data_IF_452773218427
#
_entry.id   IF_452773218427
#
_cell.length_a   1.000
_cell.length_b   1.000
_cell.length_c   1.000
_cell.angle_alpha   90.00
_cell.angle_beta   90.00
_cell.angle_gamma   90.00
#
_symmetry.space_group_name_H-M   'P 1'
#
loop_
_entity.id
_entity.type
_entity.pdbx_description
1 polymer ?
#
# COMPACT_ATOMS: atom_id res chain seq x y z
N UNK A 1 -23.95 -24.91 25.49
CA UNK A 1 -24.08 -23.81 25.79
C UNK A 1 -21.87 -24.19 24.67
N UNK A 2 -22.17 -23.63 23.55
CA UNK A 2 -20.69 -23.65 22.46
C UNK A 2 -20.11 -21.66 22.63
N UNK A 3 -18.74 -22.22 23.17
CA UNK A 3 -18.27 -21.42 23.39
C UNK A 3 -17.46 -20.82 22.02
N UNK A 4 -17.22 -19.43 21.53
CA UNK A 4 -17.27 -19.02 20.18
C UNK A 4 -15.53 -18.68 20.71
N UNK A 5 -14.24 -18.85 19.83
CA UNK A 5 -12.99 -18.35 20.12
C UNK A 5 -13.21 -16.90 19.32
N UNK A 6 -12.70 -15.96 20.43
CA UNK A 6 -12.65 -14.95 19.80
C UNK A 6 -11.31 -14.22 19.54
N UNK A 7 -11.41 -13.92 18.22
CA UNK A 7 -10.07 -14.06 17.48
C UNK A 7 -9.81 -12.11 17.68
N UNK A 8 -8.55 -12.32 18.09
CA UNK A 8 -8.18 -10.57 18.65
C UNK A 8 -7.25 -10.34 17.39
N UNK A 9 -7.71 -9.21 17.01
CA UNK A 9 -6.82 -8.33 16.10
C UNK A 9 -6.38 -7.53 16.76
N UNK A 10 -4.49 -7.33 16.83
CA UNK A 10 -4.07 -6.36 17.81
C UNK A 10 -3.13 -6.08 16.39
N UNK A 11 -3.99 -4.38 16.59
CA UNK A 11 -3.57 -3.21 15.72
C UNK A 11 -2.47 -2.40 16.88
N UNK A 12 -1.59 -2.94 16.19
CA UNK A 12 0.06 -2.09 17.30
C UNK A 12 -0.13 -0.80 16.80
N UNK A 13 -0.26 0.25 17.63
CA UNK A 13 -0.12 1.57 17.21
C UNK A 13 1.65 1.62 17.80
N UNK A 14 2.44 2.07 16.78
CA UNK A 14 3.92 2.35 17.37
C UNK A 14 4.06 3.50 18.37
N UNK A 15 4.17 3.17 19.14
CA UNK A 15 4.72 4.21 20.52
C UNK A 15 6.55 4.28 20.47
N UNK A 16 6.78 5.72 19.61
CA UNK A 16 8.38 6.07 19.53
C UNK A 16 9.54 5.14 19.25
N UNK A 17 9.17 5.04 17.95
CA UNK A 17 10.48 4.70 17.46
C UNK A 17 11.08 5.30 17.20
N UNK A 18 12.38 5.20 17.61
CA UNK A 18 13.76 6.48 16.67
C UNK A 18 14.12 5.85 15.52
N UNK A 19 13.63 6.55 14.81
CA UNK A 19 13.36 6.79 13.17
C UNK A 19 14.98 7.59 12.95
N UNK A 20 16.10 6.72 12.02
CA UNK A 20 17.44 7.69 12.16
C UNK A 20 17.20 7.48 10.18
N UNK A 21 17.50 8.62 10.12
CA UNK A 21 17.45 8.54 8.05
C UNK A 21 19.13 9.24 7.84
N UNK A 22 19.26 8.57 6.69
CA UNK A 22 20.82 9.16 6.00
C UNK A 22 20.44 9.08 4.32
N UNK A 23 20.46 10.12 3.89
CA UNK A 23 20.16 10.13 2.65
C UNK A 23 21.27 10.50 2.22
N UNK A 24 21.44 9.69 0.83
CA UNK A 24 22.62 9.72 -0.34
C UNK A 24 22.52 10.17 -1.41
N UNK A 25 22.90 11.33 -2.60
CA UNK A 25 23.42 12.21 -3.39
C UNK A 25 22.32 11.15 -5.00
N UNK A 26 22.36 9.94 -4.69
CA UNK A 26 22.23 9.02 -5.67
C UNK A 26 20.34 8.69 -5.80
N UNK A 27 20.21 9.55 -5.13
CA UNK A 27 18.12 9.53 -4.99
C UNK A 27 18.02 8.38 -4.43
N UNK A 28 18.42 7.90 -3.12
CA UNK A 28 18.05 6.89 -2.19
C UNK A 28 18.71 7.45 -0.63
N UNK A 29 17.87 6.55 0.30
CA UNK A 29 18.27 7.10 1.43
C UNK A 29 18.05 5.52 2.35
N UNK A 30 19.15 5.27 3.55
CA UNK A 30 19.01 4.16 4.23
C UNK A 30 17.89 4.23 5.44
N UNK A 31 16.55 3.55 5.62
CA UNK A 31 15.89 4.13 7.15
C UNK A 31 16.51 3.05 7.91
N UNK A 32 16.19 3.49 9.08
CA UNK A 32 16.81 2.35 10.58
C UNK A 32 15.33 2.41 11.37
N UNK A 33 14.74 1.91 12.07
CA UNK A 33 13.77 2.43 13.17
C UNK A 33 13.84 0.96 14.31
N UNK A 34 13.92 1.30 15.69
CA UNK A 34 13.12 0.15 16.51
C UNK A 34 12.06 -0.02 16.75
N UNK A 35 11.40 -1.18 16.42
CA UNK A 35 10.47 -1.44 16.51
C UNK A 35 9.66 -2.52 17.87
N UNK A 36 8.78 -2.34 18.45
CA UNK A 36 8.50 -3.38 19.40
C UNK A 36 7.00 -4.36 19.06
N UNK A 37 7.36 -5.49 18.80
CA UNK A 37 6.61 -6.19 18.29
C UNK A 37 6.28 -7.51 19.32
N UNK A 38 5.01 -7.43 19.36
CA UNK A 38 4.37 -9.04 20.16
C UNK A 38 4.05 -9.82 19.35
N UNK A 39 4.70 -10.58 20.00
CA UNK A 39 4.74 -11.97 19.29
C UNK A 39 4.66 -13.31 20.07
N UNK A 40 3.65 -14.50 19.45
CA UNK A 40 3.78 -15.80 20.33
C UNK A 40 4.45 -16.62 20.21
N UNK A 41 4.75 -17.55 20.69
CA UNK A 41 5.99 -19.04 20.56
C UNK A 41 5.08 -19.30 18.83
N UNK A 42 6.16 -19.76 18.25
CA UNK A 42 5.93 -20.32 16.91
C UNK A 42 5.72 -19.51 15.77
N UNK A 43 4.92 -19.43 14.81
CA UNK A 43 4.52 -18.63 13.55
C UNK A 43 3.32 -17.55 13.72
N UNK A 44 3.81 -16.19 13.14
CA UNK A 44 3.23 -15.59 13.61
C UNK A 44 3.22 -14.45 12.10
N UNK A 45 1.83 -13.75 11.88
CA UNK A 45 1.57 -12.67 10.78
C UNK A 45 2.42 -11.30 11.57
N UNK A 46 2.84 -10.78 11.12
CA UNK A 46 3.24 -8.85 11.35
C UNK A 46 3.34 -8.41 10.19
N UNK A 47 2.48 -7.29 10.13
CA UNK A 47 1.74 -5.88 9.47
C UNK A 47 2.59 -4.88 9.62
N UNK A 48 3.88 -4.48 9.00
CA UNK A 48 4.14 -3.27 9.07
C UNK A 48 4.33 -2.23 8.18
N UNK A 49 3.50 -1.12 8.75
CA UNK A 49 2.94 0.36 8.21
C UNK A 49 3.60 1.47 8.13
N UNK A 50 3.58 2.30 7.80
CA UNK A 50 4.10 3.60 7.52
C UNK A 50 5.66 3.54 6.98
N UNK A 51 6.20 2.77 6.18
CA UNK A 51 6.88 2.30 5.21
C UNK A 51 6.81 3.47 4.22
N UNK A 52 7.94 3.48 3.34
CA UNK A 52 7.81 4.48 1.68
C UNK A 52 7.20 3.32 0.82
N UNK A 53 6.76 4.38 0.49
CA UNK A 53 6.21 3.30 -1.18
C UNK A 53 7.27 3.33 -1.92
N UNK A 54 8.10 3.52 -1.61
CA UNK A 54 9.99 3.66 -2.61
C UNK A 54 10.72 2.50 -2.09
N UNK A 55 10.38 1.67 -0.70
CA UNK A 55 11.05 0.47 -0.27
C UNK A 55 11.74 -0.09 -0.89
N UNK A 56 12.84 -0.83 -1.17
CA UNK A 56 13.66 -1.64 -1.66
C UNK A 56 13.00 -3.06 -0.74
N UNK A 57 12.41 -3.75 -1.61
CA UNK A 57 12.22 -4.98 -0.77
C UNK A 57 12.98 -5.99 -0.28
N UNK A 58 14.17 -6.20 -1.11
CA UNK A 58 15.24 -7.30 -1.09
C UNK A 58 16.36 -5.99 -0.20
N UNK A 59 16.11 -5.10 0.34
CA UNK A 59 17.22 -4.56 1.20
C UNK A 59 16.82 -4.36 2.74
N UNK A 60 15.26 -4.83 2.86
CA UNK A 60 14.99 -5.06 4.49
C UNK A 60 15.58 -6.17 5.04
N UNK A 61 15.89 -5.27 6.82
CA UNK A 61 16.55 -6.32 7.45
C UNK A 61 15.73 -6.27 8.58
N UNK A 62 15.91 -6.74 9.73
CA UNK A 62 15.27 -7.46 10.53
C UNK A 62 15.76 -7.52 11.72
N UNK A 63 16.46 -7.25 12.93
CA UNK A 63 16.79 -7.59 13.72
C UNK A 63 16.46 -7.27 15.26
N UNK A 64 16.55 -8.71 15.91
CA UNK A 64 16.10 -8.70 17.21
C UNK A 64 17.10 -7.93 18.11
N UNK A 65 16.96 -7.19 19.05
CA UNK A 65 17.90 -5.95 19.90
C UNK A 65 18.60 -7.09 21.04
N UNK A 66 17.19 -7.59 22.00
CA UNK A 66 17.99 -7.91 22.87
C UNK A 66 18.12 -9.52 23.58
N UNK A 67 17.33 -10.40 21.77
CA UNK A 67 17.82 -11.66 22.02
C UNK A 67 18.00 -12.31 20.48
N UNK A 68 19.24 -12.16 20.36
CA UNK A 68 19.77 -12.36 18.96
C UNK A 68 19.26 -14.00 18.73
N UNK A 69 18.62 -14.24 16.84
CA UNK A 69 18.60 -15.33 16.25
C UNK A 69 16.74 -15.89 16.96
N UNK A 70 16.48 -15.16 18.07
CA UNK A 70 15.27 -15.58 18.55
C UNK A 70 13.80 -15.08 17.49
N UNK A 71 13.82 -14.33 16.83
CA UNK A 71 13.27 -14.30 15.53
C UNK A 71 13.25 -14.88 14.39
N UNK A 72 12.87 -15.62 13.12
CA UNK A 72 13.35 -15.37 11.91
C UNK A 72 12.25 -14.99 10.45
N UNK A 73 12.69 -14.41 9.81
CA UNK A 73 11.42 -14.00 8.86
C UNK A 73 11.28 -15.17 8.03
N UNK A 74 10.25 -16.21 7.64
CA UNK A 74 9.40 -17.55 6.99
C UNK A 74 9.30 -16.89 5.79
N UNK A 75 8.58 -15.60 5.35
CA UNK A 75 8.38 -15.01 4.14
C UNK A 75 8.43 -13.26 4.30
N UNK A 76 8.26 -12.60 3.02
CA UNK A 76 8.34 -11.30 3.00
C UNK A 76 7.33 -10.88 1.99
N UNK A 77 6.84 -10.60 2.08
CA UNK A 77 5.75 -9.49 0.77
C UNK A 77 5.58 -8.18 1.08
N UNK A 78 5.97 -7.17 -0.01
CA UNK A 78 5.43 -5.49 -0.06
C UNK A 78 4.65 -5.55 -0.82
N UNK A 79 3.13 -4.68 -0.31
CA UNK A 79 2.61 -4.11 -0.72
C UNK A 79 2.64 -2.81 -0.98
N UNK A 80 2.88 -2.31 -2.45
CA UNK A 80 3.43 -1.11 -2.63
C UNK A 80 2.08 -0.25 -2.63
N UNK A 81 1.20 -0.73 -3.60
CA UNK A 81 -0.05 -0.25 -3.91
C UNK A 81 -1.20 0.05 -3.01
N UNK A 82 -0.89 0.91 -2.54
CA UNK A 82 -2.12 1.58 -0.99
C UNK A 82 -3.66 1.32 -2.32
N UNK A 83 -4.85 1.18 -1.49
CA UNK A 83 -6.17 0.58 -2.11
C UNK A 83 -6.22 2.33 -2.43
N UNK A 84 -6.51 2.11 -4.11
CA UNK A 84 -6.94 3.16 -4.89
C UNK A 84 -8.40 3.27 -5.48
N UNK A 85 -9.14 4.32 -5.86
CA UNK A 85 -10.02 4.08 -6.56
C UNK A 85 -11.05 2.96 -7.45
N UNK A 86 -9.26 2.68 -8.63
CA UNK A 86 -9.22 2.12 -9.65
C UNK A 86 -9.15 0.72 -9.18
N UNK A 87 -8.57 0.36 -8.10
CA UNK A 87 -8.54 -1.14 -8.04
C UNK A 87 -9.85 -1.56 -6.80
N UNK A 88 -10.30 -0.71 -6.38
CA UNK A 88 -11.53 -0.71 -5.93
C UNK A 88 -13.00 -1.19 -7.03
N UNK A 89 -12.58 -0.72 -7.89
CA UNK A 89 -13.35 -0.33 -8.97
C UNK A 89 -12.79 -2.06 -9.38
N UNK A 90 -11.75 -2.25 -9.85
CA UNK A 90 -11.43 -3.34 -10.46
C UNK A 90 -11.86 -4.61 -9.81
N UNK A 91 -11.86 -5.04 -8.20
CA UNK A 91 -12.62 -5.62 -7.35
C UNK A 91 -13.81 -5.62 -7.26
N UNK A 92 -14.58 -4.64 -8.10
CA UNK A 92 -16.00 -4.17 -8.16
C UNK A 92 -16.50 -4.54 -9.34
N UNK A 93 -15.79 -5.05 -10.47
CA UNK A 93 -16.27 -5.54 -12.09
C UNK A 93 -17.21 -6.52 -11.30
N UNK A 94 -18.21 -6.77 -12.48
CA UNK A 94 -19.52 -7.78 -12.75
C UNK A 94 -20.68 -7.12 -10.85
N UNK A 95 -20.45 -5.86 -10.50
CA UNK A 95 -20.68 -5.82 -9.10
C UNK A 95 -21.77 -4.50 -9.55
N UNK A 96 -22.84 -4.47 -8.70
CA UNK A 96 -23.85 -3.34 -8.72
C UNK A 96 -23.01 -2.44 -7.94
N UNK A 97 -22.83 -0.89 -7.86
CA UNK A 97 -22.14 -0.18 -7.10
C UNK A 97 -23.36 1.26 -7.16
N UNK A 98 -23.43 1.87 -5.96
CA UNK A 98 -23.70 3.34 -6.12
C UNK A 98 -23.60 4.25 -6.76
N UNK A 99 -23.42 5.23 -7.47
CA UNK A 99 -22.67 6.51 -7.87
C UNK A 99 -23.62 7.25 -7.23
N UNK A 100 -23.51 8.86 -6.35
CA UNK A 100 -23.73 9.95 -6.24
C UNK A 100 -23.38 10.75 -6.69
N UNK A 101 -24.32 11.40 -8.44
CA UNK A 101 -24.56 12.33 -8.87
C UNK A 101 -24.52 13.78 -7.90
N UNK A 102 -23.92 14.69 -8.51
CA UNK A 102 -24.10 16.32 -8.25
C UNK A 102 -24.99 16.72 -9.28
N UNK A 103 -26.59 17.06 -9.30
CA UNK A 103 -27.13 17.98 -10.42
C UNK A 103 -26.33 19.47 -10.54
N UNK A 104 -27.06 20.36 -11.22
CA UNK A 104 -26.67 21.48 -11.63
C UNK A 104 -27.46 22.13 -10.30
N UNK A 105 -28.12 22.32 -9.89
CA UNK A 105 -28.99 22.64 -8.68
C UNK A 105 -28.47 22.57 -7.53
N UNK A 106 -27.17 21.86 -7.20
CA UNK A 106 -26.56 21.09 -5.81
C UNK A 106 -27.33 20.44 -5.64
N UNK A 107 -28.24 19.68 -5.97
CA UNK A 107 -29.36 18.45 -5.49
C UNK A 107 -28.60 17.04 -5.68
N UNK A 108 -28.04 16.48 -4.96
CA UNK A 108 -27.13 15.03 -4.81
C UNK A 108 -28.21 13.80 -5.06
N UNK A 109 -28.12 13.08 -6.21
CA UNK A 109 -28.76 11.97 -6.25
C UNK A 109 -27.91 10.09 -6.49
N UNK A 110 -28.68 9.26 -5.93
CA UNK A 110 -27.95 8.02 -5.99
C UNK A 110 -28.35 7.18 -7.09
N UNK A 111 -27.40 6.90 -8.19
CA UNK A 111 -27.94 5.93 -9.03
C UNK A 111 -27.21 4.59 -8.89
N UNK A 112 -27.73 3.72 -9.52
CA UNK A 112 -27.03 2.19 -9.70
C UNK A 112 -26.82 2.12 -10.77
N UNK A 113 -25.27 1.88 -10.53
CA UNK A 113 -24.66 0.69 -11.88
C UNK A 113 -23.87 -0.43 -11.97
N UNK A 114 -23.73 -1.20 -12.79
CA UNK A 114 -23.02 -2.35 -13.14
C UNK A 114 -21.57 -2.24 -13.38
N UNK A 115 -20.17 -2.52 -12.49
CA UNK A 115 -19.03 -2.11 -13.36
C UNK A 115 -19.02 -3.38 -14.58
N UNK A 116 -18.96 -3.18 -15.68
CA UNK A 116 -18.41 -4.17 -16.75
C UNK A 116 -17.14 -3.85 -17.03
N UNK A 117 -16.23 -3.12 -16.73
CA UNK A 117 -14.24 -2.47 -17.09
C UNK A 117 -14.10 -1.34 -15.73
N UNK A 118 -13.51 -1.55 -14.64
CA UNK A 118 -12.46 -0.53 -14.17
C UNK A 118 -11.72 0.43 -14.81
N UNK A 119 -10.89 -0.28 -15.95
CA UNK A 119 -10.22 0.40 -16.73
C UNK A 119 -8.63 0.83 -16.29
N UNK A 120 -8.21 -0.08 -14.70
CA UNK A 120 -7.38 -0.10 -13.79
C UNK A 120 -6.31 -0.46 -14.85
N UNK A 121 -5.32 -0.02 -14.75
CA UNK A 121 -3.90 -0.36 -14.86
C UNK A 121 -2.66 -0.74 -13.37
N UNK A 122 -2.54 -1.60 -13.19
CA UNK A 122 -1.79 -1.91 -12.40
C UNK A 122 -0.39 -1.39 -12.68
N UNK A 123 0.46 -0.68 -11.18
CA UNK A 123 1.78 -0.53 -11.07
C UNK A 123 2.63 0.15 -11.78
N UNK A 124 3.11 1.56 -11.60
CA UNK A 124 3.72 2.54 -11.87
C UNK A 124 5.54 1.33 -11.93
N UNK A 125 5.54 0.54 -10.77
CA UNK A 125 6.73 -0.37 -10.49
C UNK A 125 7.29 -1.56 -11.42
N UNK A 126 6.09 -1.30 -12.32
CA UNK A 126 6.35 -2.21 -13.02
C UNK A 126 7.00 -1.78 -14.43
N UNK A 127 7.26 -0.13 -14.69
CA UNK A 127 8.18 0.74 -15.55
C UNK A 127 9.08 0.41 -15.54
N UNK A 128 9.86 0.34 -13.95
CA UNK A 128 11.24 0.60 -13.42
C UNK A 128 11.61 -0.99 -14.12
N UNK A 129 10.74 -2.30 -13.81
CA UNK A 129 11.31 -3.42 -14.01
C UNK A 129 11.49 -3.56 -15.52
N UNK A 130 10.29 -3.22 -16.46
CA UNK A 130 10.03 -3.83 -18.21
C UNK A 130 10.59 -2.63 -18.54
N UNK A 131 11.09 -1.23 -18.38
CA UNK A 131 11.83 -0.21 -19.18
C UNK A 131 10.95 0.77 -20.14
N UNK A 132 11.06 1.62 -20.67
CA UNK A 132 10.11 2.80 -21.06
C UNK A 132 9.32 2.13 -22.09
N UNK A 133 9.69 1.41 -22.86
CA UNK A 133 9.10 0.58 -24.07
C UNK A 133 7.25 0.55 -23.25
N UNK A 134 7.31 -0.66 -22.46
CA UNK A 134 6.24 -1.24 -21.22
C UNK A 134 5.42 0.02 -20.70
N UNK A 135 6.20 0.92 -20.13
CA UNK A 135 5.20 2.10 -19.56
C UNK A 135 4.26 2.77 -20.71
N UNK A 136 5.72 3.09 -21.34
CA UNK A 136 4.63 3.51 -22.95
C UNK A 136 3.68 3.16 -23.67
N UNK A 137 3.30 1.61 -23.72
CA UNK A 137 2.00 1.38 -23.85
C UNK A 137 1.30 0.74 -22.88
N UNK A 138 1.88 0.99 -22.10
CA UNK A 138 0.82 0.94 -20.42
C UNK A 138 0.17 2.19 -20.72
N UNK A 139 0.51 3.15 -20.83
CA UNK A 139 -0.10 4.86 -20.53
C UNK A 139 -0.89 5.05 -21.49
N UNK A 140 -0.45 4.62 -23.00
CA UNK A 140 -1.71 4.70 -23.80
C UNK A 140 -2.92 3.72 -23.99
N UNK A 141 -2.78 2.42 -22.80
CA UNK A 141 -3.74 1.80 -22.52
C UNK A 141 -4.82 2.77 -21.36
N UNK A 142 -3.87 3.65 -20.60
CA UNK A 142 -4.63 4.00 -19.49
C UNK A 142 -5.12 4.91 -19.91
N UNK A 143 -4.96 5.85 -21.23
CA UNK A 143 -5.59 6.70 -21.84
C UNK A 143 -7.12 6.57 -21.48
N UNK A 144 -8.15 7.85 -21.57
CA UNK A 144 -9.36 7.80 -21.80
C UNK A 144 -9.77 7.26 -22.90
N UNK A 145 -9.26 7.52 -24.10
CA UNK A 145 -9.78 7.46 -25.34
C UNK A 145 -8.56 6.09 -25.82
N UNK A 146 -7.54 5.11 -25.12
CA UNK A 146 -7.21 4.51 -25.42
C UNK A 146 -7.75 3.35 -24.85
N UNK A 147 -8.64 2.96 -24.33
CA UNK A 147 -9.36 2.36 -23.63
C UNK A 147 -9.26 2.19 -22.18
N UNK A 148 -8.73 3.11 -21.37
CA UNK A 148 -8.11 3.51 -19.58
C UNK A 148 -9.34 3.92 -18.87
N UNK A 149 -10.73 4.12 -19.78
CA UNK A 149 -11.95 5.00 -19.25
C UNK A 149 -12.98 3.73 -18.78
N UNK A 150 -13.16 3.59 -17.61
CA UNK A 150 -14.40 2.78 -17.16
C UNK A 150 -15.43 2.21 -18.02
N UNK A 151 -15.99 1.44 -17.97
CA UNK A 151 -17.19 0.92 -18.63
C UNK A 151 -17.98 0.45 -17.28
N UNK A 152 -19.17 0.82 -17.46
CA UNK A 152 -20.42 0.78 -16.47
C UNK A 152 -22.03 0.66 -17.86
N UNK A 153 -22.84 -0.37 -16.73
CA UNK A 153 -23.76 -0.82 -17.16
C UNK A 153 -24.64 0.30 -16.52
N UNK A 154 -25.94 1.36 -16.58
CA UNK A 154 -26.91 2.26 -15.83
C UNK A 154 -28.18 1.33 -17.06
N UNK A 155 -29.31 1.49 -16.10
CA UNK A 155 -30.75 1.71 -16.73
C UNK A 155 -30.49 0.46 -17.91
N UNK A 156 -29.53 -0.38 -18.37
CA UNK A 156 -29.74 -1.36 -19.35
C UNK A 156 -28.90 -0.93 -20.53
N UNK A 157 -28.27 0.26 -19.93
CA UNK A 157 -27.28 1.03 -21.62
C UNK A 157 -26.07 0.70 -20.68
N UNK A 158 -25.16 0.56 -21.83
CA UNK A 158 -23.44 0.46 -21.58
C UNK A 158 -23.38 1.93 -21.87
N UNK A 159 -22.14 2.60 -20.84
CA UNK A 159 -21.59 3.77 -21.09
C UNK A 159 -20.28 3.92 -20.86
N UNK A 160 -19.51 4.84 -21.30
CA UNK A 160 -17.92 4.65 -21.17
C UNK A 160 -17.66 5.78 -20.04
N UNK A 161 -16.82 5.79 -18.86
CA UNK A 161 -16.91 6.79 -17.93
C UNK A 161 -17.79 6.17 -16.82
N UNK A 162 -17.95 6.71 -15.28
CA UNK A 162 -18.69 6.96 -14.68
C UNK A 162 -19.77 7.80 -14.39
N UNK A 163 -21.03 7.20 -14.01
CA UNK A 163 -22.32 8.33 -14.09
C UNK A 163 -22.36 9.59 -12.92
N UNK A 164 -21.34 9.13 -11.72
CA UNK A 164 -21.08 9.99 -10.83
C UNK A 164 -19.82 9.78 -9.88
N UNK A 165 -19.91 9.91 -8.56
CA UNK A 165 -19.04 9.55 -7.86
C UNK A 165 -19.08 8.29 -6.92
N UNK A 166 -18.30 6.95 -7.71
CA UNK A 166 -17.91 5.58 -6.93
C UNK A 166 -18.54 6.01 -5.43
N UNK A 167 -19.38 4.71 -4.73
CA UNK A 167 -19.82 4.85 -3.43
C UNK A 167 -19.44 3.07 -3.29
N UNK A 168 -18.29 2.89 -2.56
CA UNK A 168 -18.18 1.45 -2.40
C UNK A 168 -18.36 1.23 -0.75
N UNK A 169 -18.83 -0.32 -0.40
CA UNK A 169 -19.11 -1.21 0.88
C UNK A 169 -17.74 -0.68 1.44
N UNK A 170 -18.29 -1.03 2.80
CA UNK A 170 -17.33 -0.85 3.76
C UNK A 170 -16.18 -1.60 3.62
N UNK A 171 -14.90 -1.06 3.24
CA UNK A 171 -13.42 -1.70 3.58
C UNK A 171 -13.24 -3.29 4.35
N UNK A 172 -12.61 -3.73 3.64
CA UNK A 172 -12.09 -4.86 4.86
C UNK A 172 -11.22 -3.83 5.98
N UNK A 173 -10.99 -4.22 6.95
CA UNK A 173 -10.06 -3.74 8.19
C UNK A 173 -8.77 -3.94 7.94
N UNK A 174 -8.58 -4.86 6.91
CA UNK A 174 -7.07 -5.41 6.48
C UNK A 174 -6.95 -5.10 5.14
N UNK A 175 -7.61 -4.35 4.00
CA UNK A 175 -7.53 -3.69 3.19
C UNK A 175 -6.05 -2.67 3.89
N UNK A 176 -4.99 -2.83 2.64
CA UNK A 176 -3.64 -2.00 2.39
C UNK A 176 -4.14 -0.79 2.18
N UNK A 177 -4.34 0.54 2.82
CA UNK A 177 -4.55 1.48 2.89
C UNK A 177 -3.28 2.02 2.75
N UNK A 178 -2.13 1.79 2.88
CA UNK A 178 -0.93 2.52 2.87
C UNK A 178 0.01 1.20 2.49
N UNK A 179 1.27 1.62 1.90
CA UNK A 179 2.85 0.79 1.91
C UNK A 179 2.64 0.10 3.48
N UNK A 180 2.71 -1.37 2.75
CA UNK A 180 2.76 -2.47 3.97
C UNK A 180 3.47 -3.82 3.42
N UNK A 181 4.65 -4.08 4.28
CA UNK A 181 5.12 -4.77 4.87
C UNK A 181 4.31 -5.94 5.23
N UNK A 182 4.37 -7.28 5.03
CA UNK A 182 3.61 -8.42 5.27
C UNK A 182 5.08 -9.20 5.99
N UNK A 183 5.14 -9.77 6.86
CA UNK A 183 5.49 -11.04 7.61
C UNK A 183 5.02 -11.97 7.95
N UNK A 184 5.84 -13.28 7.43
CA UNK A 184 5.43 -14.42 8.62
C UNK A 184 6.85 -14.72 9.44
N UNK A 185 6.90 -14.41 10.37
CA UNK A 185 7.87 -14.74 11.21
C UNK A 185 7.76 -16.06 12.03
N UNK A 186 8.95 -16.33 12.52
CA UNK A 186 8.52 -17.70 13.76
C UNK A 186 9.83 -16.68 14.55
N UNK A 187 9.12 -16.80 15.98
CA UNK A 187 9.78 -16.54 16.85
C UNK A 187 9.68 -17.76 17.96
N UNK A 188 11.23 -18.16 19.16
CA UNK A 188 11.41 -19.18 19.95
C UNK A 188 10.17 -18.65 21.36
N UNK A 189 10.44 -17.69 21.84
CA UNK A 189 9.78 -17.04 22.61
C UNK A 189 8.42 -16.15 22.45
N UNK A 190 7.42 -16.71 23.43
CA UNK A 190 6.17 -15.79 23.26
C UNK A 190 6.22 -14.33 24.10
N UNK A 191 5.93 -13.29 23.69
CA UNK A 191 6.08 -11.28 24.33
C UNK A 191 6.50 -10.83 23.53
N UNK A 192 6.99 -9.57 24.09
CA UNK A 192 7.81 -8.14 23.43
C UNK A 192 8.78 -8.21 23.26
N UNK A 193 9.30 -8.00 21.44
CA UNK A 193 10.53 -8.18 20.79
C UNK A 193 10.61 -6.78 20.51
N UNK A 194 11.88 -6.66 20.59
CA UNK A 194 12.72 -5.09 20.47
C UNK A 194 13.37 -5.49 19.14
N UNK A 195 12.66 -4.84 18.40
CA UNK A 195 13.80 -4.97 16.58
C UNK A 195 14.30 -4.14 16.19
N UNK A 196 15.22 -3.87 15.92
CA UNK A 196 15.54 -3.10 14.82
C UNK A 196 14.95 -3.29 13.42
N UNK A 197 14.77 -2.69 12.88
CA UNK A 197 14.04 -2.58 11.06
C UNK A 197 14.64 -1.44 10.28
N UNK A 198 15.59 -2.13 9.32
CA UNK A 198 16.19 -0.88 8.23
C UNK A 198 15.68 -1.51 6.70
N UNK A 199 15.97 -0.63 6.31
CA UNK A 199 15.66 -0.95 4.48
C UNK A 199 16.69 0.67 4.05
N UNK A 200 16.65 0.47 2.23
CA UNK A 200 16.81 1.29 1.78
C UNK A 200 15.62 1.80 0.55
N UNK A 201 15.38 2.92 0.78
CA UNK A 201 13.97 3.42 0.04
C UNK A 201 14.72 4.92 -1.14
N UNK A 202 14.38 4.67 -2.15
CA UNK A 202 14.21 5.62 -3.14
C UNK A 202 13.96 6.88 -3.04
N UNK A 203 13.72 8.13 -3.85
CA UNK A 203 13.06 9.25 -3.73
C UNK A 203 13.15 10.08 -3.12
N UNK A 204 14.30 10.02 -2.51
CA UNK A 204 15.31 11.19 -1.76
C UNK A 204 16.56 11.59 -1.95
N UNK A 205 17.17 12.68 -2.46
CA UNK A 205 17.45 13.12 -2.89
C UNK A 205 18.00 14.70 -1.73
N UNK A 206 19.89 15.10 -1.68
CA UNK A 206 20.03 16.13 -0.44
C UNK A 206 20.99 16.91 -1.56
N UNK A 207 20.73 18.35 -1.65
CA UNK A 207 22.04 19.47 -2.01
C UNK A 207 22.32 19.95 -0.80
N UNK A 208 23.24 20.42 -1.20
CA UNK A 208 24.05 21.47 -0.08
C UNK A 208 24.72 22.70 -1.03
N UNK A 209 24.98 23.80 -0.66
CA UNK A 209 25.00 24.94 -1.38
C UNK A 209 26.51 25.49 -0.46
N UNK A 210 27.66 25.81 -0.87
CA UNK A 210 28.80 26.23 -0.07
C UNK A 210 28.90 27.44 -1.01
N UNK A 211 28.94 28.44 0.19
CA UNK A 211 29.08 29.95 -0.11
C UNK A 211 30.60 30.37 0.94
N UNK A 212 31.56 30.67 0.08
CA UNK A 212 32.80 31.38 0.92
C UNK A 212 32.71 32.36 0.86
N UNK A 213 33.07 33.48 1.81
CA UNK A 213 33.18 34.82 1.77
C UNK A 213 34.44 35.04 2.38
N UNK A 214 35.45 35.66 1.32
CA UNK A 214 36.83 35.56 1.50
C UNK A 214 36.69 37.71 2.03
N UNK A 215 37.95 37.80 2.89
CA UNK A 215 37.81 39.25 3.47
C UNK A 215 38.27 40.48 1.72
#
# INVERSE_FOLDING_TARGET
>A
MRSLPLVAVLVVSAANAQTQLTVYNQNFAAVKENRTLELSQGENEVRVTDITAHLEPESVVLRELRQPDSIRILEQNYESDPLSEGLLLRKSEGKLLDFEITMQTGEKRIVKGRILRSGYVPHTSAFERYGQQYAYAQAAYANPEGGGQPIVEVDGKVQFGLPGKPIFDALDPKAFLKPTLLWRLWSGEAGKHEVEFSYLTGGMRWEANYNAVAP
#
